data_IF_691103928211
#
_entry.id   IF_691103928211
#
_cell.length_a   1.000
_cell.length_b   1.000
_cell.length_c   1.000
_cell.angle_alpha   90.00
_cell.angle_beta   90.00
_cell.angle_gamma   90.00
#
_symmetry.space_group_name_H-M   'P 1'
#
loop_
_entity.id
_entity.type
_entity.pdbx_description
1 polymer ?
#
# COMPACT_ATOMS: atom_id res chain seq x y z
N UNK A 1 -15.59 -13.96 6.92
CA UNK A 1 -14.93 -14.16 6.23
C UNK A 1 -13.41 -12.90 7.10
N UNK A 2 -12.08 -13.81 6.94
CA UNK A 2 -11.46 -12.88 7.33
C UNK A 2 -10.67 -12.12 6.02
N UNK A 3 -10.46 -10.94 5.88
CA UNK A 3 -9.88 -10.15 4.84
C UNK A 3 -8.40 -11.05 4.90
N UNK A 4 -7.82 -10.69 3.26
CA UNK A 4 -6.70 -11.62 3.61
C UNK A 4 -5.79 -10.49 3.45
N UNK A 5 -4.53 -10.40 3.94
CA UNK A 5 -3.72 -9.57 4.62
C UNK A 5 -2.28 -9.76 3.64
N UNK A 6 -2.16 -8.68 2.75
CA UNK A 6 -1.12 -8.35 1.51
C UNK A 6 0.49 -7.52 2.56
N UNK A 7 1.59 -8.02 2.13
CA UNK A 7 2.88 -6.74 2.40
C UNK A 7 3.10 -6.36 1.13
N UNK A 8 3.79 -5.35 0.83
CA UNK A 8 4.53 -4.67 -0.76
C UNK A 8 6.06 -4.88 -0.43
N UNK A 9 6.37 -5.86 -0.96
CA UNK A 9 7.81 -5.73 -1.16
C UNK A 9 7.97 -4.96 -2.42
N UNK A 10 9.04 -3.89 -2.34
CA UNK A 10 9.59 -2.95 -3.29
C UNK A 10 8.35 -2.08 -3.59
N UNK A 11 8.42 -0.85 -3.82
CA UNK A 11 7.82 0.67 -3.98
C UNK A 11 8.56 1.66 -5.07
N UNK A 12 8.41 0.92 -6.24
CA UNK A 12 9.24 1.15 -7.12
C UNK A 12 8.11 1.67 -8.27
N UNK A 13 8.06 2.47 -9.39
CA UNK A 13 6.98 3.18 -10.37
C UNK A 13 6.36 2.26 -10.84
N UNK A 14 5.64 0.92 -11.07
CA UNK A 14 4.80 0.57 -10.93
C UNK A 14 3.72 -0.31 -9.84
N UNK A 15 4.61 -0.18 -8.88
CA UNK A 15 4.05 -0.63 -7.31
C UNK A 15 2.92 -0.16 -6.95
N UNK A 16 2.45 1.28 -7.42
CA UNK A 16 1.26 2.00 -7.02
C UNK A 16 -0.11 1.22 -7.75
N UNK A 17 0.02 0.76 -8.73
CA UNK A 17 -1.24 0.21 -9.37
C UNK A 17 -1.48 -1.12 -8.51
N UNK A 18 -0.64 -1.98 -8.10
CA UNK A 18 -0.90 -3.23 -6.95
C UNK A 18 -1.81 -2.74 -5.51
N UNK A 19 -0.68 -1.57 -4.78
CA UNK A 19 -0.97 -1.35 -3.51
C UNK A 19 -2.52 -0.49 -3.14
N UNK A 20 -2.69 0.22 -4.34
CA UNK A 20 -3.71 1.15 -5.22
C UNK A 20 -5.00 0.31 -5.13
N UNK A 21 -5.20 -0.68 -5.52
CA UNK A 21 -5.81 -1.90 -6.07
C UNK A 21 -6.43 -2.08 -4.68
N UNK A 22 -5.26 -2.51 -3.66
CA UNK A 22 -5.92 -3.49 -2.77
C UNK A 22 -6.45 -2.39 -1.79
N UNK A 23 -6.35 -0.79 -1.62
CA UNK A 23 -6.50 0.23 -0.71
C UNK A 23 -8.12 0.75 -1.29
N UNK A 24 -8.82 0.40 -2.60
CA UNK A 24 -9.33 1.12 -3.05
C UNK A 24 -10.53 -0.40 -3.83
N UNK A 25 -10.57 -0.87 -5.10
CA UNK A 25 -10.62 -1.94 -5.23
C UNK A 25 -10.82 -3.53 -4.61
N UNK A 26 -10.47 -3.75 -3.76
CA UNK A 26 -10.03 -4.62 -2.87
C UNK A 26 -10.43 -4.65 -1.07
N UNK A 27 -10.69 -3.53 -0.69
CA UNK A 27 -10.81 -2.82 0.29
C UNK A 27 -11.85 -3.81 1.46
N UNK A 28 -12.94 -4.34 0.80
CA UNK A 28 -13.71 -5.37 1.43
C UNK A 28 -13.57 -6.73 1.47
N UNK A 29 -11.72 -7.00 0.90
CA UNK A 29 -11.63 -8.54 0.52
C UNK A 29 -10.07 -8.41 1.36
N UNK A 30 -9.33 -7.41 1.19
CA UNK A 30 -8.08 -7.72 1.27
C UNK A 30 -7.47 -6.11 2.29
N UNK A 31 -6.63 -6.38 2.85
CA UNK A 31 -5.86 -5.45 3.67
C UNK A 31 -4.33 -4.87 3.35
N UNK A 32 -4.02 -4.32 2.90
CA UNK A 32 -2.50 -4.16 2.99
C UNK A 32 -2.00 -3.09 4.00
N UNK A 33 -1.14 -3.90 5.00
CA UNK A 33 -0.53 -3.97 6.04
C UNK A 33 0.98 -2.83 5.98
N UNK A 34 1.45 -2.95 5.29
CA UNK A 34 2.84 -2.69 5.31
C UNK A 34 3.65 -2.52 3.92
N UNK A 35 4.33 -1.81 4.39
CA UNK A 35 5.45 -1.62 3.07
C UNK A 35 6.71 -2.08 3.45
N UNK A 36 7.51 -2.52 2.51
CA UNK A 36 9.16 -2.92 2.51
C UNK A 36 9.90 -2.59 1.22
N UNK A 37 10.56 -1.65 1.26
CA UNK A 37 11.91 -1.34 0.35
C UNK A 37 13.30 -1.15 0.68
N UNK A 38 14.50 -1.09 0.38
CA UNK A 38 15.57 -0.72 1.05
C UNK A 38 16.04 0.60 0.33
N UNK A 39 15.16 1.43 -0.26
CA UNK A 39 15.05 2.91 -0.26
C UNK A 39 14.30 3.45 0.48
N UNK A 40 14.76 4.50 1.84
CA UNK A 40 13.59 4.87 2.77
C UNK A 40 12.58 5.98 1.90
N UNK A 41 13.12 6.78 1.20
CA UNK A 41 12.69 7.75 0.78
C UNK A 41 11.40 7.54 -0.35
N UNK A 42 11.48 6.35 -1.41
CA UNK A 42 10.73 5.73 -2.04
C UNK A 42 9.55 4.65 -0.47
N UNK A 43 9.93 3.88 0.57
CA UNK A 43 9.44 3.55 1.19
C UNK A 43 7.91 4.85 1.97
N UNK A 44 8.68 6.07 2.08
CA UNK A 44 8.39 6.88 2.92
C UNK A 44 7.05 7.77 1.86
N UNK A 45 7.54 7.98 0.41
CA UNK A 45 6.83 8.53 -0.18
C UNK A 45 5.86 7.22 -0.62
N UNK A 46 5.73 6.29 -0.53
CA UNK A 46 4.48 5.23 -0.54
C UNK A 46 3.27 5.99 0.44
N UNK A 47 3.77 5.67 1.91
CA UNK A 47 3.18 5.51 3.00
C UNK A 47 2.23 7.22 2.64
N UNK A 48 3.10 8.55 2.33
CA UNK A 48 2.37 9.87 2.29
C UNK A 48 1.48 9.47 1.25
N UNK A 49 1.34 8.36 0.04
CA UNK A 49 0.27 8.97 -0.88
C UNK A 49 -0.65 8.20 -0.20
N UNK A 50 -0.64 6.95 0.31
CA UNK A 50 -1.82 6.21 1.52
C UNK A 50 -2.42 7.30 2.02
N UNK A 51 -1.83 8.19 3.27
CA UNK A 51 -2.04 9.45 3.69
C UNK A 51 -3.33 10.60 2.75
N UNK A 52 -2.21 10.97 1.89
CA UNK A 52 -2.95 11.79 1.08
C UNK A 52 -3.54 11.52 -0.02
N UNK A 53 -3.57 10.67 -0.51
CA UNK A 53 -4.76 10.21 -1.65
C UNK A 53 -5.66 9.21 -1.51
N UNK A 54 -5.55 8.58 -0.34
CA UNK A 54 -6.09 7.53 -0.55
C UNK A 54 -6.60 7.35 1.30
N UNK A 55 -6.25 8.65 2.08
CA UNK A 55 -6.89 8.78 3.61
C UNK A 55 -6.31 7.80 4.05
N UNK A 56 -5.83 6.77 4.10
CA UNK A 56 -5.46 5.70 5.01
C UNK A 56 -4.06 5.83 6.24
N UNK A 57 -4.88 5.89 7.46
CA UNK A 57 -4.27 6.23 8.34
C UNK A 57 -3.28 4.69 8.67
N UNK A 58 -1.85 4.61 9.15
CA UNK A 58 -1.06 3.41 8.73
C UNK A 58 -0.61 3.44 10.71
#
# INVERSE_FOLDING_TARGET
MKRKRYVRVGTGGRAAFYYSALVTAFKETADLVAFCDINKQRLNYANKLLENKYQMNG
#
